data_IF_015044255036
#
_entry.id   IF_015044255036
#
_cell.length_a   1.000
_cell.length_b   1.000
_cell.length_c   1.000
_cell.angle_alpha   90.00
_cell.angle_beta   90.00
_cell.angle_gamma   90.00
#
_symmetry.space_group_name_H-M   'P 1'
#
loop_
_entity.id
_entity.type
_entity.pdbx_description
1 polymer ?
#
# COMPACT_ATOMS: atom_id res chain seq x y z
N UNK A 1 9.11 -20.30 -8.85
CA UNK A 1 7.45 -20.01 -8.23
C UNK A 1 8.29 -18.90 -7.31
N UNK A 2 7.24 -17.85 -8.43
CA UNK A 2 7.65 -15.97 -7.48
C UNK A 2 5.89 -16.10 -7.18
N UNK A 3 6.21 -15.95 -5.45
CA UNK A 3 5.02 -15.47 -4.78
C UNK A 3 4.34 -14.14 -5.65
N UNK A 4 3.26 -14.68 -6.27
CA UNK A 4 2.60 -13.47 -6.79
C UNK A 4 1.39 -13.24 -6.22
N UNK A 5 1.59 -12.70 -4.87
CA UNK A 5 1.00 -12.41 -3.88
C UNK A 5 1.62 -11.06 -3.14
N UNK A 6 2.51 -10.62 -3.48
CA UNK A 6 3.64 -10.16 -3.09
C UNK A 6 3.34 -7.98 -2.97
N UNK A 7 4.01 -7.19 -2.56
CA UNK A 7 3.66 -5.69 -2.28
C UNK A 7 4.72 -5.42 -2.66
N UNK A 8 5.22 -4.60 -3.18
CA UNK A 8 6.47 -3.47 -2.76
C UNK A 8 6.10 -2.20 -2.71
N UNK A 9 6.02 -1.61 -1.67
CA UNK A 9 6.02 -0.22 -1.05
C UNK A 9 7.19 0.74 -1.14
N UNK A 10 7.28 2.24 -2.02
CA UNK A 10 7.87 2.75 -2.00
C UNK A 10 8.28 4.12 -1.21
N UNK A 11 9.20 4.79 -0.28
CA UNK A 11 8.96 6.14 0.29
C UNK A 11 8.53 7.35 -0.83
N UNK A 12 7.90 7.29 -2.30
CA UNK A 12 7.28 8.02 -2.88
C UNK A 12 5.93 8.08 -2.84
N UNK A 13 5.58 7.01 -1.82
CA UNK A 13 3.87 7.30 -1.52
C UNK A 13 3.29 5.96 -2.69
N UNK A 14 4.38 5.02 -3.10
CA UNK A 14 3.90 4.21 -4.49
C UNK A 14 3.62 2.89 -3.93
N UNK A 15 2.96 2.27 -4.21
CA UNK A 15 2.69 0.42 -4.15
C UNK A 15 2.76 0.33 -5.54
N UNK A 16 3.18 -1.14 -5.51
CA UNK A 16 3.27 -1.82 -6.68
C UNK A 16 2.92 -2.87 -6.28
N UNK A 17 2.12 -3.93 -7.18
CA UNK A 17 1.13 -5.26 -6.88
C UNK A 17 0.69 -5.65 -8.16
N UNK A 18 1.93 -6.97 -8.76
CA UNK A 18 1.61 -7.09 -10.64
C UNK A 18 1.92 -6.20 -11.16
N UNK A 19 1.30 -5.70 -12.17
CA UNK A 19 1.25 -4.68 -12.99
C UNK A 19 0.40 -3.75 -12.66
N UNK A 20 -0.11 -3.36 -11.52
CA UNK A 20 -0.63 -2.41 -10.84
C UNK A 20 0.06 -1.15 -10.12
N UNK A 21 0.20 -0.35 -10.67
CA UNK A 21 0.67 1.11 -9.70
C UNK A 21 -0.49 1.62 -8.55
N UNK A 22 -0.58 1.98 -7.59
CA UNK A 22 -1.84 2.06 -6.67
C UNK A 22 -1.08 3.54 -5.88
N UNK A 23 -1.66 4.56 -5.68
CA UNK A 23 -1.37 5.44 -4.18
C UNK A 23 -1.48 4.77 -3.01
N UNK A 24 -0.22 4.93 -2.59
CA UNK A 24 -0.65 4.46 -1.05
C UNK A 24 -0.39 5.57 0.28
N UNK A 25 -0.53 5.51 0.92
CA UNK A 25 -0.68 6.28 2.50
C UNK A 25 0.95 6.04 3.16
N UNK A 26 1.90 6.57 3.37
CA UNK A 26 2.75 6.11 4.17
C UNK A 26 2.59 6.89 5.54
N UNK A 27 3.30 6.10 6.72
CA UNK A 27 3.27 7.07 8.07
C UNK A 27 4.07 8.02 7.84
N UNK A 28 3.65 9.32 8.76
CA UNK A 28 4.03 10.37 8.82
C UNK A 28 5.79 10.48 9.11
N UNK A 29 6.59 9.43 9.67
CA UNK A 29 7.64 9.35 9.42
C UNK A 29 8.34 8.97 8.40
N UNK A 30 7.85 8.91 7.43
CA UNK A 30 8.06 8.05 6.29
C UNK A 30 8.93 6.83 6.56
N UNK A 31 9.27 5.86 5.50
CA UNK A 31 9.81 4.32 5.38
C UNK A 31 10.93 4.08 6.03
N UNK A 32 11.12 3.36 6.94
CA UNK A 32 12.51 3.03 7.76
C UNK A 32 12.63 1.24 8.21
N UNK A 33 14.10 1.13 7.81
CA UNK A 33 14.30 -0.36 8.44
C UNK A 33 13.76 -0.83 9.59
N UNK A 34 13.95 -0.52 10.31
CA UNK A 34 14.02 -0.72 11.95
C UNK A 34 12.54 -0.04 12.70
N UNK A 35 11.81 -0.07 12.16
CA UNK A 35 10.23 0.18 12.91
C UNK A 35 10.08 0.44 14.36
N UNK A 36 9.55 1.30 15.14
CA UNK A 36 9.35 0.60 16.28
C UNK A 36 8.10 1.47 16.65
N UNK A 37 7.42 0.55 17.73
CA UNK A 37 5.89 0.87 17.85
C UNK A 37 5.62 2.17 17.85
N UNK A 38 4.72 3.02 17.64
CA UNK A 38 4.52 4.52 17.95
C UNK A 38 5.52 5.19 17.15
N UNK A 39 6.29 4.86 15.98
CA UNK A 39 7.30 6.23 15.50
C UNK A 39 6.20 6.40 14.15
N UNK A 40 5.42 6.10 14.25
CA UNK A 40 4.36 7.09 12.71
C UNK A 40 5.23 6.29 11.54
N UNK A 41 6.07 5.33 11.23
CA UNK A 41 6.89 5.01 10.22
C UNK A 41 6.00 4.06 9.74
N UNK A 42 6.40 3.74 8.35
CA UNK A 42 6.12 2.44 7.19
C UNK A 42 7.16 1.78 7.23
N UNK A 43 7.32 -0.25 7.63
CA UNK A 43 8.35 -0.53 7.76
C UNK A 43 8.88 -1.18 6.30
N UNK A 44 10.33 -0.80 5.46
CA UNK A 44 10.39 -1.11 4.53
C UNK A 44 10.56 -2.48 4.55
N UNK A 45 10.00 -3.48 3.30
CA UNK A 45 10.09 -4.83 2.92
C UNK A 45 8.58 -5.03 1.63
N UNK A 46 8.96 -6.37 1.48
CA UNK A 46 7.98 -7.03 0.94
C UNK A 46 7.07 -7.69 1.47
N UNK A 47 5.67 -7.30 1.51
CA UNK A 47 4.64 -8.14 2.49
C UNK A 47 3.95 -8.60 1.43
N UNK A 48 3.63 -9.76 2.08
CA UNK A 48 2.71 -11.15 1.57
C UNK A 48 1.14 -9.99 1.63
N UNK A 49 -0.05 -10.29 0.70
CA UNK A 49 -0.96 -9.56 0.71
C UNK A 49 -1.72 -10.61 1.13
N UNK A 50 -2.72 -10.22 2.88
CA UNK A 50 -3.42 -11.50 3.33
C UNK A 50 -4.98 -10.89 3.34
N UNK A 51 -5.54 -10.22 3.14
CA UNK A 51 -6.62 -9.66 3.10
C UNK A 51 -6.24 -8.02 2.39
N UNK A 52 -8.10 -8.10 1.60
CA UNK A 52 -8.30 -6.93 1.38
C UNK A 52 -9.56 -6.24 1.51
N UNK A 53 -9.75 -5.39 2.20
CA UNK A 53 -10.66 -4.47 3.29
C UNK A 53 -11.17 -3.54 1.68
N UNK A 54 -12.51 -4.05 1.70
CA UNK A 54 -13.17 -2.49 0.64
C UNK A 54 -14.60 -2.29 1.10
N UNK A 55 -14.27 -0.88 0.84
CA UNK A 55 -15.45 0.56 1.25
C UNK A 55 -16.32 0.13 -0.03
N UNK A 56 -17.73 0.23 0.03
CA UNK A 56 -18.18 0.00 -1.10
C UNK A 56 -19.69 1.24 -1.28
N UNK A 57 -19.83 2.31 0.47
CA UNK A 57 -20.10 3.44 0.15
C UNK A 57 -19.53 4.80 -0.73
N UNK A 58 -19.03 4.46 -1.50
CA UNK A 58 -18.05 5.79 -2.27
C UNK A 58 -19.11 6.22 -3.34
N UNK A 59 -19.40 7.24 -3.15
CA UNK A 59 -20.15 8.24 -4.29
C UNK A 59 -19.86 7.59 -5.47
N UNK A 60 -20.61 6.39 -6.32
CA UNK A 60 -20.32 6.05 -7.94
C UNK A 60 -20.90 7.76 -8.53
N UNK A 61 -19.80 8.49 -8.40
CA UNK A 61 -19.99 9.53 -9.25
C UNK A 61 -19.66 8.79 -10.64
N UNK A 62 -20.42 8.64 -11.34
CA UNK A 62 -20.90 7.98 -12.80
C UNK A 62 -20.92 9.78 -13.79
N UNK A 63 -19.29 10.29 -14.29
CA UNK A 63 -19.02 10.84 -15.02
C UNK A 63 -19.39 10.04 -16.59
N UNK A 64 -20.98 10.46 -16.79
CA UNK A 64 -21.73 9.98 -17.96
C UNK A 64 -21.07 11.25 -18.63
N UNK A 65 -20.01 10.97 -19.81
CA UNK A 65 -19.91 11.97 -20.78
C UNK A 65 -20.56 13.50 -20.82
#
# INVERSE_FOLDING_TARGET
MTDDNKILVYPSGKLIYKDKELRAALGKSGVVLNKQEGDGATPVGCFSIRKVYYRADWPLTLSLS
#
